data_IF_856212713091
#
_entry.id   IF_856212713091
#
_cell.length_a   1.000
_cell.length_b   1.000
_cell.length_c   1.000
_cell.angle_alpha   90.00
_cell.angle_beta   90.00
_cell.angle_gamma   90.00
#
_symmetry.space_group_name_H-M   'P 1'
#
loop_
_entity.id
_entity.type
_entity.pdbx_description
1 polymer ?
#
# COMPACT_ATOMS: atom_id res chain seq x y z
N UNK A 1 -5.80 -15.47 3.51
CA UNK A 1 -4.89 -14.27 3.08
C UNK A 1 -5.46 -13.62 2.10
N UNK A 2 -4.99 -12.42 2.06
CA UNK A 2 -5.67 -11.40 0.78
C UNK A 2 -4.66 -10.83 0.54
N UNK A 3 -4.04 -10.60 -0.62
CA UNK A 3 -3.00 -10.22 -1.72
C UNK A 3 -3.15 -9.11 -2.02
N UNK A 4 -2.28 -8.46 -2.39
CA UNK A 4 -1.74 -7.25 -2.92
C UNK A 4 -2.52 -5.70 -2.56
N UNK A 5 -2.94 -5.12 -1.37
CA UNK A 5 -3.45 -4.25 -1.02
C UNK A 5 -3.51 -2.99 -1.46
N UNK A 6 -4.67 -2.46 -2.12
CA UNK A 6 -5.19 -1.65 -2.70
C UNK A 6 -4.19 -0.93 -4.22
N UNK A 7 -4.96 -0.96 -5.45
CA UNK A 7 -4.48 -0.52 -6.57
C UNK A 7 -3.24 -0.66 -7.17
N UNK A 8 -2.65 -1.83 -7.05
CA UNK A 8 -1.45 -2.61 -7.43
C UNK A 8 -1.54 -2.80 -8.98
N UNK A 9 -2.93 -2.94 -9.15
CA UNK A 9 -3.18 -3.15 -11.03
C UNK A 9 -3.39 -2.08 -11.51
N UNK A 10 -3.84 -0.77 -11.06
CA UNK A 10 -4.23 0.26 -11.70
C UNK A 10 -3.03 1.06 -11.93
N UNK A 11 -1.73 0.36 -12.48
CA UNK A 11 -0.87 1.89 -12.95
C UNK A 11 -0.95 2.53 -14.38
N UNK A 12 -0.22 3.42 -14.58
CA UNK A 12 -0.82 3.87 -15.24
C UNK A 12 0.05 3.49 -17.11
N UNK A 13 0.59 2.71 -17.01
CA UNK A 13 1.28 2.05 -17.80
C UNK A 13 1.64 1.07 -18.74
N UNK A 14 0.39 0.30 -17.19
CA UNK A 14 0.25 -1.18 -17.50
C UNK A 14 1.06 -2.43 -16.79
N UNK A 15 2.51 -1.81 -17.12
CA UNK A 15 3.53 -2.39 -15.92
C UNK A 15 3.56 -2.79 -15.15
N UNK A 16 4.05 -3.57 -14.48
CA UNK A 16 4.18 -4.12 -13.07
C UNK A 16 5.10 -3.21 -11.77
N UNK A 17 4.00 -2.47 -10.85
CA UNK A 17 4.91 -2.19 -9.83
C UNK A 17 5.26 -0.81 -10.53
N UNK A 18 4.84 -0.76 -11.39
CA UNK A 18 5.10 1.20 -11.90
C UNK A 18 3.63 2.05 -11.17
N UNK A 19 4.32 2.93 -11.24
CA UNK A 19 3.17 4.15 -10.31
C UNK A 19 2.23 4.05 -10.54
N UNK A 20 0.67 4.18 -9.69
CA UNK A 20 -0.51 4.42 -9.92
C UNK A 20 -0.96 5.83 -9.16
N UNK A 21 -1.88 5.98 -10.20
CA UNK A 21 -2.22 7.32 -9.73
C UNK A 21 -3.53 7.48 -9.27
N UNK A 22 -4.41 6.81 -8.43
CA UNK A 22 -5.64 7.20 -7.61
C UNK A 22 -6.35 8.01 -7.07
N UNK A 23 -7.06 8.95 -7.83
CA UNK A 23 -7.82 9.60 -6.73
C UNK A 23 -8.92 9.18 -5.28
N UNK A 24 -9.19 9.69 -4.01
CA UNK A 24 -9.31 9.44 -3.19
C UNK A 24 -10.46 8.87 -3.35
N UNK A 25 -11.40 9.76 -3.73
CA UNK A 25 -13.12 8.81 -4.47
C UNK A 25 -12.88 7.60 -4.84
N UNK A 26 -11.95 7.75 -5.79
CA UNK A 26 -11.70 5.74 -6.78
C UNK A 26 -11.23 5.11 -5.86
N UNK A 27 -10.45 5.59 -4.68
CA UNK A 27 -9.92 4.27 -4.37
C UNK A 27 -10.77 4.25 -3.31
N UNK A 28 -11.64 5.06 -2.67
CA UNK A 28 -12.90 4.64 -2.03
C UNK A 28 -14.11 3.75 -2.17
N UNK A 29 -14.42 4.14 -3.77
CA UNK A 29 -15.46 3.60 -4.42
C UNK A 29 -15.08 2.31 -4.79
N UNK A 30 -13.44 2.06 -5.54
CA UNK A 30 -13.14 0.92 -6.44
C UNK A 30 -12.35 0.06 -5.77
N UNK A 31 -11.46 0.53 -4.55
CA UNK A 31 -10.28 -0.07 -4.09
C UNK A 31 -10.44 -0.36 -3.02
N UNK A 32 -11.07 0.11 -2.02
CA UNK A 32 -11.61 -0.21 -0.75
C UNK A 32 -12.70 -1.41 -0.74
N UNK A 33 -13.59 -1.47 -1.20
CA UNK A 33 -14.92 -2.09 -0.75
C UNK A 33 -14.25 -3.76 -0.73
N UNK A 34 -13.25 -4.24 -1.70
CA UNK A 34 -13.35 -5.72 -2.09
C UNK A 34 -12.38 -6.06 -1.00
N UNK A 35 -11.38 -5.25 -0.39
CA UNK A 35 -10.74 -5.44 1.07
C UNK A 35 -11.54 -5.23 2.22
N UNK A 36 -12.63 -3.98 2.61
CA UNK A 36 -13.38 -4.31 3.35
C UNK A 36 -14.02 -5.84 3.93
N UNK A 37 -14.49 -6.50 3.00
CA UNK A 37 -15.53 -7.64 2.28
C UNK A 37 -14.84 -8.67 3.00
N UNK A 38 -13.09 -8.45 3.08
CA UNK A 38 -12.03 -9.61 3.00
C UNK A 38 -12.14 -9.52 4.66
N UNK A 39 -11.65 -8.45 5.16
CA UNK A 39 -11.53 -7.95 6.74
C UNK A 39 -12.80 -8.62 7.47
N UNK A 40 -14.04 -8.25 7.32
CA UNK A 40 -15.17 -8.37 7.72
C UNK A 40 -15.76 -10.05 7.42
N UNK A 41 -15.03 -10.71 6.31
CA UNK A 41 -15.11 -12.13 6.55
C UNK A 41 -13.99 -12.53 7.33
N UNK A 42 -13.40 -12.22 8.10
CA UNK A 42 -12.28 -12.59 8.95
C UNK A 42 -10.80 -12.85 8.29
N UNK A 43 -10.71 -12.09 7.56
CA UNK A 43 -9.42 -11.99 7.08
C UNK A 43 -7.75 -11.72 8.07
N UNK A 44 -7.24 -12.80 8.26
CA UNK A 44 -6.28 -12.49 9.33
C UNK A 44 -4.97 -11.68 9.38
N UNK A 45 -4.77 -12.22 7.96
CA UNK A 45 -3.40 -11.71 7.13
C UNK A 45 -3.80 -10.96 5.67
N UNK A 46 -2.96 -9.74 5.15
CA UNK A 46 -3.31 -9.21 4.77
C UNK A 46 -1.38 -8.32 4.08
N UNK A 47 -1.53 -8.66 2.71
CA UNK A 47 0.02 -8.51 2.04
C UNK A 47 0.33 -7.01 1.58
N UNK A 48 1.10 -6.18 1.79
CA UNK A 48 0.92 -4.66 0.90
C UNK A 48 1.57 -4.87 -0.48
N UNK A 49 1.06 -3.75 -1.34
CA UNK A 49 1.61 -3.38 -2.53
C UNK A 49 2.57 -3.18 -2.56
N UNK A 50 3.59 -3.66 -3.47
CA UNK A 50 4.86 -3.63 -3.82
C UNK A 50 5.17 -2.11 -4.52
N UNK A 51 4.02 -1.58 -5.00
CA UNK A 51 4.35 -0.21 -5.79
C UNK A 51 3.68 0.99 -4.96
N UNK A 52 3.66 2.10 -6.09
CA UNK A 52 3.47 3.61 -5.45
C UNK A 52 2.46 4.32 -6.06
N UNK A 53 1.90 4.69 -4.96
CA UNK A 53 0.23 5.30 -4.72
C UNK A 53 0.15 6.53 -5.06
N UNK A 54 -0.15 7.26 -5.78
CA UNK A 54 0.53 8.94 -5.63
C UNK A 54 1.51 9.97 -5.33
N UNK A 55 2.34 8.82 -5.29
CA UNK A 55 3.77 9.47 -5.62
C UNK A 55 4.72 8.83 -4.17
N UNK A 56 3.57 7.97 -3.39
CA UNK A 56 4.18 7.64 -1.89
C UNK A 56 4.09 5.62 -1.96
N UNK A 57 5.39 5.43 -1.84
CA UNK A 57 5.41 3.92 -2.22
C UNK A 57 4.29 3.22 -0.57
N UNK A 58 3.63 2.13 -1.17
CA UNK A 58 2.51 1.73 -0.47
C UNK A 58 3.39 1.43 1.26
N UNK A 59 4.43 0.69 0.82
CA UNK A 59 5.46 -0.46 2.20
C UNK A 59 5.80 0.49 3.39
N UNK A 60 5.34 2.04 2.65
CA UNK A 60 5.95 3.57 3.55
C UNK A 60 4.57 4.46 4.36
N UNK A 61 3.76 4.38 3.44
CA UNK A 61 2.54 5.28 3.59
C UNK A 61 1.81 5.02 4.97
N UNK A 62 1.84 5.77 6.22
CA UNK A 62 1.24 5.75 7.21
C UNK A 62 -0.31 6.40 6.89
N UNK A 63 -0.55 6.96 6.06
CA UNK A 63 -2.03 7.34 5.48
C UNK A 63 -2.96 5.81 5.04
N UNK A 64 -2.02 4.85 4.29
CA UNK A 64 -2.64 3.76 4.13
C UNK A 64 -2.68 2.40 5.06
N UNK A 65 -1.54 2.40 5.46
CA UNK A 65 -1.02 1.10 6.40
C UNK A 65 -1.95 1.77 8.11
N UNK A 66 -1.79 2.81 8.41
CA UNK A 66 -2.98 3.04 9.77
C UNK A 66 -3.97 3.45 9.79
N UNK A 67 -3.91 5.12 8.90
CA UNK A 67 -5.17 5.79 9.33
C UNK A 67 -6.46 5.00 8.14
N UNK A 68 -6.13 4.67 6.75
CA UNK A 68 -7.50 4.13 6.67
C UNK A 68 -7.00 2.49 7.01
N UNK A 69 -6.05 1.59 6.74
CA UNK A 69 -6.20 0.21 7.03
C UNK A 69 -6.56 -0.33 8.70
N UNK A 70 -5.66 0.24 9.53
CA UNK A 70 -5.98 0.26 11.04
C UNK A 70 -7.07 0.91 11.36
N UNK A 71 -7.23 2.40 11.16
CA UNK A 71 -7.81 3.19 11.84
C UNK A 71 -9.70 3.28 11.66
N UNK A 72 -9.90 2.97 9.62
CA UNK A 72 -10.57 3.48 9.18
C UNK A 72 -11.34 2.25 8.55
N UNK A 73 -10.91 0.64 8.68
CA UNK A 73 -11.10 -0.37 8.50
C UNK A 73 -11.03 -1.48 9.45
N UNK A 74 -10.03 -1.18 10.59
CA UNK A 74 -10.92 -1.99 11.54
C UNK A 74 -9.72 -3.20 11.58
N UNK A 75 -8.74 -3.11 10.59
CA UNK A 75 -8.53 -4.69 10.91
C UNK A 75 -7.21 -4.69 11.62
N UNK A 76 -7.10 -5.74 12.51
CA UNK A 76 -6.53 -6.09 13.58
C UNK A 76 -5.80 -7.43 13.47
N UNK A 77 -5.66 -8.14 12.18
CA UNK A 77 -4.60 -8.94 11.74
C UNK A 77 -2.99 -8.63 11.47
N UNK A 78 -2.58 -9.82 10.72
CA UNK A 78 -0.78 -9.56 10.21
C UNK A 78 -0.95 -8.62 9.26
N UNK A 79 -0.13 -7.67 9.21
CA UNK A 79 0.14 -6.56 7.73
C UNK A 79 1.72 -7.45 7.08
N UNK A 80 1.64 -8.23 6.17
CA UNK A 80 2.95 -8.99 5.37
C UNK A 80 3.25 -7.87 4.66
N UNK A 81 4.43 -7.68 4.22
CA UNK A 81 5.59 -6.89 3.08
C UNK A 81 5.37 -8.36 1.80
N UNK A 82 5.47 -7.80 0.52
CA UNK A 82 5.76 -8.57 -0.33
C UNK A 82 7.36 -8.56 -0.84
N UNK A 83 8.06 -9.54 -1.39
CA UNK A 83 9.16 -10.41 -1.71
C UNK A 83 10.12 -8.82 -1.80
N UNK A 84 11.01 -8.98 -0.97
CA UNK A 84 12.12 -7.82 -0.68
C UNK A 84 11.43 -6.41 -0.72
N UNK A 85 10.20 -5.99 -0.62
CA UNK A 85 9.89 -4.39 -0.50
C UNK A 85 10.74 -3.51 0.57
N UNK A 86 10.96 -4.29 1.61
CA UNK A 86 11.44 -2.96 2.62
C UNK A 86 13.13 -2.54 1.94
N UNK A 87 14.02 -3.85 1.19
CA UNK A 87 14.93 -3.34 0.83
C UNK A 87 14.69 -2.74 -0.38
N UNK A 88 13.93 -3.32 -1.53
CA UNK A 88 13.37 -2.28 -2.77
C UNK A 88 13.07 -0.88 -2.42
N UNK A 89 12.35 -0.34 -1.15
CA UNK A 89 12.13 1.02 -0.82
C UNK A 89 13.42 1.77 -0.64
N UNK A 90 14.79 0.84 -0.27
CA UNK A 90 15.76 1.65 -0.18
C UNK A 90 16.65 1.85 -1.62
N UNK A 91 16.57 0.95 -2.62
CA UNK A 91 17.37 0.90 -3.91
C UNK A 91 16.61 1.21 -4.85
N UNK A 92 15.30 1.12 -4.94
CA UNK A 92 14.19 1.42 -5.63
C UNK A 92 13.73 2.93 -6.14
N UNK A 93 13.53 2.91 -4.45
CA UNK A 93 12.79 4.15 -4.83
C UNK A 93 13.48 5.20 -3.65
N UNK A 94 15.19 5.19 -3.19
CA UNK A 94 15.61 6.01 -2.78
C UNK A 94 15.30 6.81 -1.63
N UNK A 95 13.95 6.59 -0.88
CA UNK A 95 13.29 7.45 0.29
C UNK A 95 14.26 7.48 1.23
N UNK A 96 14.69 6.81 0.99
CA UNK A 96 15.88 6.56 3.14
C UNK A 96 16.72 7.74 2.51
N UNK A 97 17.47 7.96 1.07
CA UNK A 97 18.03 9.07 1.47
C UNK A 97 17.91 10.46 1.49
N UNK A 98 15.85 10.48 0.80
CA UNK A 98 15.38 11.61 0.90
C UNK A 98 15.68 12.37 2.44
N UNK A 99 14.77 11.45 3.09
CA UNK A 99 14.34 11.33 4.72
C UNK A 99 16.05 11.46 5.50
N UNK A 100 17.00 11.04 5.27
CA UNK A 100 18.23 11.42 5.84
C UNK A 100 18.82 12.56 5.34
N UNK A 101 19.29 13.51 4.70
CA UNK A 101 18.88 14.35 4.06
C UNK A 101 17.78 15.71 4.44
N UNK A 102 16.73 15.35 5.52
CA UNK A 102 15.83 16.50 6.06
C UNK A 102 16.28 16.43 7.87
N UNK A 103 17.40 15.95 8.41
CA UNK A 103 17.56 15.67 9.50
C UNK A 103 19.22 16.24 10.05
N UNK A 104 19.30 16.60 8.81
CA UNK A 104 21.08 17.57 9.17
C UNK A 104 20.54 18.88 8.77
#
# INVERSE_FOLDING_TARGET
MYETLFGYHATISGKDRTPSYIPDHVLSEYHIPSFKAAIDAGAKTIMINSGIINGIPVHSSYKILTDLLRNRLGFEGVILTDWEDINKLHDRTRLFLLKRKRLD
#
